data_IF_383590830276
#
_entry.id   IF_383590830276
#
_cell.length_a   1.000
_cell.length_b   1.000
_cell.length_c   1.000
_cell.angle_alpha   90.00
_cell.angle_beta   90.00
_cell.angle_gamma   90.00
#
_symmetry.space_group_name_H-M   'P 1'
#
loop_
_entity.id
_entity.type
_entity.pdbx_description
1 polymer ?
#
# COMPACT_ATOMS: atom_id res chain seq x y z
N UNK A 1 14.46 -15.50 0.17
CA UNK A 1 13.85 -16.12 0.53
C UNK A 1 13.47 -15.19 2.06
N UNK A 2 12.23 -15.38 2.29
CA UNK A 2 11.78 -15.06 3.60
C UNK A 2 11.84 -15.92 4.99
N UNK A 3 12.70 -15.56 5.95
CA UNK A 3 12.86 -16.63 6.96
C UNK A 3 11.31 -16.57 7.36
N UNK A 4 11.51 -17.85 8.69
CA UNK A 4 10.21 -18.01 9.46
C UNK A 4 9.99 -16.71 10.65
N UNK A 5 10.92 -15.92 10.97
CA UNK A 5 10.93 -14.66 11.65
C UNK A 5 10.64 -13.67 11.00
N UNK A 6 11.59 -13.26 9.38
CA UNK A 6 10.60 -12.56 8.76
C UNK A 6 9.05 -12.64 8.44
N UNK A 7 8.72 -13.72 8.15
CA UNK A 7 6.86 -14.30 7.88
C UNK A 7 6.21 -13.50 8.80
N UNK A 8 7.18 -14.08 10.56
CA UNK A 8 6.17 -14.07 11.63
C UNK A 8 5.96 -11.98 12.55
N UNK A 9 7.59 -11.59 11.87
CA UNK A 9 6.90 -10.12 11.58
C UNK A 9 6.56 -9.29 10.52
N UNK A 10 6.26 -9.65 9.47
CA UNK A 10 5.27 -9.40 8.41
C UNK A 10 4.04 -9.11 8.94
N UNK A 11 3.62 -10.61 9.40
CA UNK A 11 2.00 -11.13 10.09
C UNK A 11 1.74 -9.71 11.44
N UNK A 12 2.79 -9.88 12.39
CA UNK A 12 3.02 -8.77 13.52
C UNK A 12 2.42 -7.25 13.25
N UNK A 13 3.20 -6.86 11.98
CA UNK A 13 3.13 -5.66 12.12
C UNK A 13 1.76 -5.16 11.09
N UNK A 14 1.23 -6.35 9.80
CA UNK A 14 0.18 -6.60 9.19
C UNK A 14 -0.99 -6.02 10.03
N UNK A 15 -0.79 -6.97 11.29
CA UNK A 15 -2.32 -7.08 12.30
C UNK A 15 -2.21 -5.39 13.27
N UNK A 16 -1.29 -5.17 12.87
CA UNK A 16 -1.45 -3.50 14.47
C UNK A 16 -2.21 -2.64 12.69
N UNK A 17 -2.37 -2.97 11.30
CA UNK A 17 -2.69 -1.72 11.02
C UNK A 17 -4.27 -1.74 10.82
N UNK A 18 -5.07 -2.24 11.80
CA UNK A 18 -6.34 -2.64 12.43
C UNK A 18 -7.94 -2.05 11.07
N UNK A 19 -7.46 -2.26 9.97
CA UNK A 19 -8.63 -1.73 9.25
C UNK A 19 -8.27 -0.82 8.44
N UNK A 20 -7.06 -0.04 8.71
CA UNK A 20 -6.86 1.33 8.20
C UNK A 20 -6.21 1.44 6.85
N UNK A 21 -6.09 0.22 5.76
CA UNK A 21 -5.54 -0.07 4.23
C UNK A 21 -5.65 1.23 4.05
N UNK A 22 -6.82 1.58 3.30
CA UNK A 22 -7.79 2.78 2.87
C UNK A 22 -6.47 3.80 2.90
N UNK A 23 -6.67 4.30 4.04
CA UNK A 23 -5.96 5.56 4.81
C UNK A 23 -4.27 5.43 4.34
N UNK A 24 -3.93 3.83 4.87
CA UNK A 24 -2.44 4.20 4.73
C UNK A 24 -1.96 3.72 2.94
N UNK A 25 -2.96 3.29 2.05
CA UNK A 25 -2.77 3.21 1.01
C UNK A 25 -2.47 4.16 0.25
N UNK A 26 -3.53 5.16 0.69
CA UNK A 26 -3.51 6.60 0.28
C UNK A 26 -2.13 7.78 0.39
N UNK A 27 -2.11 7.36 1.54
CA UNK A 27 -1.06 8.31 1.96
C UNK A 27 0.99 7.69 1.20
N UNK A 28 0.68 6.54 1.37
CA UNK A 28 1.94 5.81 0.43
C UNK A 28 1.71 6.23 -0.99
N UNK A 29 0.92 6.14 -1.27
CA UNK A 29 0.71 6.58 -2.79
C UNK A 29 1.39 8.57 -2.80
N UNK A 30 0.38 9.23 -2.14
CA UNK A 30 0.47 10.29 -2.07
C UNK A 30 1.76 10.69 -1.61
N UNK A 31 2.55 10.28 -0.61
CA UNK A 31 4.21 10.35 -0.14
C UNK A 31 5.28 9.82 -1.63
N UNK A 32 5.09 9.01 -2.12
CA UNK A 32 5.50 8.46 -3.35
C UNK A 32 5.51 9.49 -4.39
N UNK A 33 4.25 10.05 -4.61
CA UNK A 33 3.90 10.94 -5.78
C UNK A 33 4.78 12.14 -5.38
N UNK A 34 4.51 12.68 -4.06
CA UNK A 34 5.54 14.07 -3.68
C UNK A 34 7.15 13.77 -3.68
N UNK A 35 7.77 12.67 -3.11
CA UNK A 35 9.14 12.69 -2.81
C UNK A 35 9.40 12.24 -4.23
N UNK A 36 8.55 11.50 -4.70
CA UNK A 36 9.63 10.78 -6.11
C UNK A 36 8.50 11.58 -7.87
N UNK A 37 8.27 12.24 -7.90
CA UNK A 37 7.91 13.11 -8.83
C UNK A 37 8.08 12.25 -10.02
N UNK A 38 9.04 11.35 -10.89
CA UNK A 38 8.87 10.69 -11.98
C UNK A 38 7.76 9.54 -11.97
N UNK A 39 7.22 9.14 -10.30
CA UNK A 39 6.74 8.05 -10.24
C UNK A 39 4.81 8.56 -11.12
N UNK A 40 4.84 9.79 -11.03
CA UNK A 40 3.63 10.39 -11.60
C UNK A 40 3.56 9.99 -12.93
N UNK A 41 4.23 10.28 -13.67
CA UNK A 41 4.00 9.49 -15.08
C UNK A 41 3.65 8.39 -15.45
N UNK A 42 3.06 7.50 -14.31
CA UNK A 42 2.26 5.85 -14.72
C UNK A 42 1.02 6.07 -14.54
N UNK A 43 0.63 7.84 -14.07
CA UNK A 43 -1.31 7.85 -13.68
C UNK A 43 -1.54 9.21 -14.17
N UNK A 44 -1.22 9.52 -15.42
CA UNK A 44 -1.70 10.18 -16.23
C UNK A 44 -3.12 10.93 -15.87
N UNK A 45 -3.68 10.16 -16.00
CA UNK A 45 -5.15 10.01 -15.94
C UNK A 45 -5.76 9.95 -14.24
N UNK A 46 -4.88 9.85 -13.17
CA UNK A 46 -5.59 10.52 -12.05
C UNK A 46 -5.60 11.86 -11.26
N UNK A 47 -6.57 12.13 -11.02
CA UNK A 47 -6.81 13.44 -9.89
C UNK A 47 -5.32 13.25 -8.50
N UNK A 48 -3.99 13.85 -8.85
CA UNK A 48 -3.30 13.44 -7.95
C UNK A 48 -3.18 14.68 -7.10
N UNK A 49 -4.00 15.50 -6.77
CA UNK A 49 -4.37 16.42 -5.49
C UNK A 49 -4.51 15.56 -4.40
N UNK A 50 -4.43 15.81 -3.26
CA UNK A 50 -4.28 15.50 -2.08
C UNK A 50 -6.00 14.76 -1.19
N UNK A 51 -5.94 13.90 -1.46
CA UNK A 51 -7.16 13.23 -0.79
C UNK A 51 -8.05 13.01 -2.01
N UNK A 52 -7.65 12.78 -2.89
CA UNK A 52 -8.21 12.37 -4.47
C UNK A 52 -9.15 11.12 -4.52
N UNK A 53 -10.09 10.81 -4.33
CA UNK A 53 -11.10 9.49 -4.80
C UNK A 53 -10.13 8.54 -5.26
N UNK A 54 -9.48 8.48 -6.11
CA UNK A 54 -8.39 7.70 -7.28
C UNK A 54 -7.58 7.29 -6.89
N UNK A 55 -6.86 8.44 -5.53
CA UNK A 55 -5.03 7.92 -4.67
C UNK A 55 -6.06 6.77 -3.39
N UNK A 56 -6.96 7.40 -2.77
CA UNK A 56 -7.66 6.78 -1.81
C UNK A 56 -7.97 5.38 -2.38
N UNK A 57 -8.68 4.85 -3.35
CA UNK A 57 -9.48 3.93 -4.09
C UNK A 57 -8.23 2.91 -4.60
N UNK A 58 -7.26 3.45 -5.53
CA UNK A 58 -5.97 2.82 -5.15
C UNK A 58 -5.31 2.47 -4.50
N UNK A 59 -4.77 3.00 -3.57
CA UNK A 59 -4.26 2.43 -2.51
C UNK A 59 -4.93 1.89 -1.97
N UNK A 60 -6.11 1.92 -1.31
CA UNK A 60 -7.15 0.26 -0.82
C UNK A 60 -6.49 -0.93 -1.27
N UNK A 61 -6.32 -0.49 -2.79
CA UNK A 61 -6.33 -1.87 -3.60
C UNK A 61 -4.85 -2.71 -3.87
N UNK A 62 -3.97 -1.72 -3.39
CA UNK A 62 -2.55 -2.01 -3.45
C UNK A 62 -2.21 -2.83 -1.95
N UNK A 63 -3.31 -2.31 -0.92
CA UNK A 63 -2.69 -2.70 0.41
C UNK A 63 -3.64 -3.78 0.33
N UNK A 64 -4.86 -3.93 0.02
CA UNK A 64 -5.47 -5.10 0.39
C UNK A 64 -5.01 -6.12 -0.67
N UNK A 65 -3.94 -5.82 -1.96
CA UNK A 65 -3.12 -7.17 -2.08
C UNK A 65 -2.17 -8.03 -1.85
N UNK A 66 -1.16 -6.86 -1.14
CA UNK A 66 -0.50 -6.80 0.31
C UNK A 66 -1.22 -7.87 1.18
N UNK A 67 -1.90 -7.21 1.72
CA UNK A 67 -2.96 -8.21 2.65
C UNK A 67 -3.13 -9.91 2.13
N UNK A 68 -2.96 -9.72 1.35
CA UNK A 68 -3.70 -11.22 -0.02
C UNK A 68 -2.23 -11.77 0.01
N UNK A 69 -1.15 -11.20 0.10
CA UNK A 69 -0.09 -11.74 -0.23
C UNK A 69 0.71 -11.68 1.20
N UNK A 70 0.11 -11.56 2.28
CA UNK A 70 0.67 -11.74 3.84
C UNK A 70 -0.03 -13.28 3.95
N UNK A 71 -1.26 -13.54 3.75
CA UNK A 71 -1.63 -14.34 3.98
C UNK A 71 -1.44 -15.65 2.94
N UNK A 72 -0.58 -15.33 2.58
CA UNK A 72 0.18 -16.32 1.49
C UNK A 72 1.49 -16.45 1.40
N UNK A 73 2.29 -16.42 2.40
CA UNK A 73 3.82 -15.87 2.27
C UNK A 73 4.74 -17.35 1.83
N UNK A 74 3.77 -18.11 2.11
CA UNK A 74 4.70 -19.86 1.87
C UNK A 74 4.50 -20.30 0.08
N UNK A 75 3.65 -19.57 -0.31
CA UNK A 75 3.14 -19.57 -1.86
C UNK A 75 3.91 -19.17 -2.54
#
# INVERSE_FOLDING_TARGET
MLTAEDKKLIQQVWGKLGGAEEEIGAETLWRMFHAYAPTKTYFPHFDLSQGSDQIRGHGKKVVAALGTAIKNLDN
#
